data_IF_216076976200
#
_entry.id   IF_216076976200
#
_cell.length_a   1.000
_cell.length_b   1.000
_cell.length_c   1.000
_cell.angle_alpha   90.00
_cell.angle_beta   90.00
_cell.angle_gamma   90.00
#
_symmetry.space_group_name_H-M   'P 1'
#
loop_
_entity.id
_entity.type
_entity.pdbx_description
1 polymer ?
#
# COMPACT_ATOMS: atom_id res chain seq x y z
N UNK A 1 7.18 -18.26 -15.32
CA UNK A 1 6.94 -18.05 -13.50
C UNK A 1 4.88 -17.62 -13.51
N UNK A 2 4.29 -17.70 -14.39
CA UNK A 2 2.67 -17.53 -14.36
C UNK A 2 2.53 -19.29 -14.64
N UNK A 3 2.37 -19.82 -15.45
CA UNK A 3 2.19 -20.86 -15.86
C UNK A 3 2.47 -21.97 -14.58
N UNK A 4 3.59 -21.81 -14.37
CA UNK A 4 3.78 -22.53 -12.98
C UNK A 4 3.70 -22.83 -11.56
N UNK A 5 2.73 -21.60 -11.70
CA UNK A 5 2.73 -20.89 -10.17
C UNK A 5 0.77 -20.67 -9.85
N UNK A 6 0.38 -20.08 -11.04
CA UNK A 6 -1.08 -19.96 -11.08
C UNK A 6 -1.76 -20.56 -11.56
N UNK A 7 -1.32 -21.10 -13.08
CA UNK A 7 -2.09 -21.82 -14.40
C UNK A 7 -2.19 -23.19 -13.42
N UNK A 8 -1.80 -23.68 -12.58
CA UNK A 8 -1.69 -25.34 -11.70
C UNK A 8 -3.36 -25.54 -11.47
N UNK A 9 -3.83 -26.62 -11.29
CA UNK A 9 -4.60 -27.43 -11.12
C UNK A 9 -5.06 -27.26 -9.49
N UNK A 10 -6.36 -26.67 -8.84
CA UNK A 10 -6.63 -26.51 -7.73
C UNK A 10 -6.28 -27.59 -6.70
N UNK A 11 -6.28 -29.21 -7.29
CA UNK A 11 -6.33 -30.05 -6.35
C UNK A 11 -4.77 -30.45 -6.11
N UNK A 12 -3.62 -29.31 -6.69
CA UNK A 12 -2.04 -29.45 -6.62
C UNK A 12 -2.25 -28.10 -5.39
N UNK A 13 -2.79 -27.48 -4.82
CA UNK A 13 -2.41 -26.58 -4.34
C UNK A 13 -2.75 -27.05 -2.38
N UNK A 14 -1.58 -26.77 -1.81
CA UNK A 14 -2.11 -26.81 -0.39
C UNK A 14 -3.33 -26.24 0.40
N UNK A 15 -3.59 -26.55 1.92
CA UNK A 15 -4.64 -25.50 2.20
C UNK A 15 -4.54 -24.03 2.20
N UNK A 16 -3.47 -23.52 2.53
CA UNK A 16 -2.55 -22.38 3.07
C UNK A 16 -3.07 -21.72 1.72
N UNK A 17 -2.15 -21.95 0.48
CA UNK A 17 -2.13 -21.56 -0.80
C UNK A 17 -3.75 -21.17 -1.37
N UNK A 18 -4.69 -22.50 -1.17
CA UNK A 18 -6.12 -22.22 -1.39
C UNK A 18 -6.86 -21.22 -0.81
N UNK A 19 -6.16 -21.00 0.96
CA UNK A 19 -7.11 -19.93 1.48
C UNK A 19 -6.37 -18.47 1.42
N UNK A 20 -4.97 -18.64 0.83
CA UNK A 20 -4.74 -17.31 0.18
C UNK A 20 -4.96 -16.67 -1.23
N UNK A 21 -5.53 -17.63 -1.77
CA UNK A 21 -6.51 -17.56 -3.27
C UNK A 21 -7.51 -17.23 -3.13
N UNK A 22 -8.13 -17.45 -2.19
CA UNK A 22 -9.70 -17.44 -2.08
C UNK A 22 -9.49 -15.92 -1.69
N UNK A 23 -8.63 -15.47 -0.14
CA UNK A 23 -8.70 -14.10 0.06
C UNK A 23 -8.36 -13.44 -0.82
N UNK A 24 -7.48 -13.00 -2.27
CA UNK A 24 -7.46 -12.41 -2.90
C UNK A 24 -8.74 -12.23 -3.76
N UNK A 25 -9.32 -13.59 -3.97
CA UNK A 25 -10.50 -13.06 -4.96
C UNK A 25 -11.40 -12.26 -4.42
N UNK A 26 -11.11 -12.36 -3.06
CA UNK A 26 -12.14 -11.52 -2.09
C UNK A 26 -12.15 -10.03 -2.47
N UNK A 27 -10.73 -10.08 -2.22
CA UNK A 27 -10.17 -8.33 -2.35
C UNK A 27 -10.34 -7.75 -3.22
N UNK A 28 -9.57 -8.34 -4.10
CA UNK A 28 -9.31 -7.51 -5.85
C UNK A 28 -10.64 -7.16 -6.10
N UNK A 29 -11.62 -7.36 -6.29
CA UNK A 29 -12.95 -6.92 -6.70
C UNK A 29 -13.37 -5.68 -5.73
N UNK A 30 -13.07 -5.43 -4.66
CA UNK A 30 -13.05 -4.16 -4.43
C UNK A 30 -11.83 -3.36 -3.66
N UNK A 31 -10.81 -3.36 -4.41
CA UNK A 31 -9.68 -2.73 -4.32
C UNK A 31 -9.68 -1.23 -5.17
N UNK A 32 -9.25 0.11 -4.48
CA UNK A 32 -9.15 1.28 -5.42
C UNK A 32 -10.81 1.21 -5.80
N UNK A 33 -11.31 1.15 -4.83
CA UNK A 33 -13.22 1.41 -5.26
C UNK A 33 -13.70 2.59 -5.62
N UNK A 34 -12.89 4.06 -5.37
CA UNK A 34 -12.98 5.62 -6.00
C UNK A 34 -12.27 5.59 -8.16
N UNK A 35 -11.67 4.26 -8.05
CA UNK A 35 -11.03 4.56 -9.23
C UNK A 35 -12.00 3.66 -10.36
N UNK A 36 -12.33 3.36 -11.12
CA UNK A 36 -13.27 2.42 -11.93
C UNK A 36 -12.31 1.85 -13.00
N UNK A 37 -11.08 2.51 -13.41
CA UNK A 37 -9.96 1.85 -14.26
C UNK A 37 -9.60 0.37 -13.54
N UNK A 38 -9.49 0.01 -12.18
CA UNK A 38 -8.74 -1.11 -11.55
C UNK A 38 -10.18 -2.56 -11.51
N UNK A 39 -11.19 -2.09 -12.15
CA UNK A 39 -12.60 -2.75 -12.20
C UNK A 39 -12.04 -3.46 -13.59
N UNK A 40 -11.51 -3.32 -14.57
CA UNK A 40 -11.09 -3.88 -16.06
C UNK A 40 -10.87 -4.80 -15.66
N UNK A 41 -11.45 -6.40 -16.38
CA UNK A 41 -11.26 -7.45 -16.21
C UNK A 41 -10.02 -7.54 -16.25
N UNK A 42 -9.08 -7.37 -17.47
CA UNK A 42 -7.19 -7.48 -17.69
C UNK A 42 -6.65 -7.03 -15.82
N UNK A 43 -6.89 -5.70 -15.70
CA UNK A 43 -6.87 -5.40 -14.50
C UNK A 43 -7.13 -5.88 -13.18
N UNK A 44 -7.80 -6.90 -13.00
CA UNK A 44 -7.81 -7.86 -12.00
C UNK A 44 -7.41 -9.01 -12.03
N UNK A 45 -7.21 -9.68 -13.38
CA UNK A 45 -6.84 -10.69 -13.19
C UNK A 45 -4.75 -10.19 -12.89
N UNK A 46 -4.52 -9.16 -13.49
CA UNK A 46 -3.19 -8.98 -13.23
C UNK A 46 -3.12 -8.65 -11.76
N UNK A 47 -3.67 -8.41 -11.02
CA UNK A 47 -4.04 -8.43 -9.36
C UNK A 47 -3.77 -9.75 -8.83
N UNK A 48 -5.17 -10.46 -9.34
CA UNK A 48 -5.31 -11.74 -8.44
C UNK A 48 -3.53 -12.33 -8.91
N UNK A 49 -3.35 -12.76 -10.09
CA UNK A 49 -2.23 -13.54 -10.21
C UNK A 49 -0.73 -12.71 -9.19
N UNK A 50 -0.42 -11.47 -9.53
CA UNK A 50 0.86 -11.25 -9.23
C UNK A 50 0.42 -11.11 -7.19
N UNK A 51 -0.78 -11.07 -6.82
CA UNK A 51 -0.66 -11.30 -5.07
C UNK A 51 -0.98 -12.47 -4.63
N UNK A 52 -1.34 -13.31 -5.52
CA UNK A 52 -1.10 -14.93 -5.53
C UNK A 52 0.40 -15.20 -5.52
N UNK A 53 0.80 -14.99 -6.36
CA UNK A 53 2.15 -15.53 -6.94
C UNK A 53 3.22 -14.85 -5.48
N UNK A 54 2.84 -13.76 -5.22
CA UNK A 54 3.60 -13.36 -3.84
C UNK A 54 3.33 -13.73 -2.39
N UNK A 55 1.83 -14.07 -2.56
CA UNK A 55 1.79 -15.05 -1.27
C UNK A 55 2.13 -16.18 -0.81
N UNK A 56 2.19 -16.89 -1.94
CA UNK A 56 2.85 -18.35 -1.71
C UNK A 56 4.26 -18.32 -1.54
N UNK A 57 5.07 -17.12 -2.17
CA UNK A 57 6.31 -16.81 -2.03
C UNK A 57 6.74 -16.62 -1.23
N UNK A 58 6.16 -16.17 0.04
CA UNK A 58 6.46 -15.13 0.96
C UNK A 58 5.45 -16.05 2.06
N UNK A 59 6.05 -17.25 3.11
CA UNK A 59 5.37 -17.81 3.75
C UNK A 59 4.83 -17.70 4.53
N UNK A 60 5.76 -16.58 5.14
CA UNK A 60 5.90 -16.80 6.75
C UNK A 60 5.13 -15.32 6.63
N UNK A 61 4.48 -14.70 5.59
CA UNK A 61 3.35 -13.61 5.28
C UNK A 61 1.83 -14.21 5.07
N UNK A 62 2.29 -15.07 3.72
CA UNK A 62 0.80 -14.82 3.16
C UNK A 62 0.58 -13.82 2.43
N UNK A 63 -0.60 -14.15 1.64
CA UNK A 63 -1.39 -12.65 1.52
C UNK A 63 -1.86 -12.31 2.59
N UNK A 64 -1.98 -10.89 2.83
CA UNK A 64 -2.90 -10.20 3.80
C UNK A 64 -3.42 -9.18 3.27
N UNK A 65 -4.78 -8.85 3.66
CA UNK A 65 -5.99 -7.85 3.25
C UNK A 65 -4.76 -6.47 3.59
N UNK A 66 -5.16 -5.64 2.53
CA UNK A 66 -4.37 -4.42 2.45
C UNK A 66 -2.94 -4.35 1.70
N UNK A 67 -2.33 -5.56 1.51
CA UNK A 67 -1.34 -5.92 0.27
C UNK A 67 -2.06 -5.49 -1.24
N UNK A 68 -3.03 -5.56 -1.29
CA UNK A 68 -4.16 -5.16 -2.74
C UNK A 68 -3.63 -3.98 -3.03
N UNK A 69 -4.09 -2.74 -1.80
CA UNK A 69 -3.70 -1.90 -2.05
C UNK A 69 -2.52 -1.14 -2.66
N UNK A 70 -1.24 -1.82 -1.65
CA UNK A 70 -0.23 -1.27 -2.10
C UNK A 70 0.60 -1.75 -3.49
N UNK A 71 -0.35 -2.20 -4.35
CA UNK A 71 0.42 -2.91 -6.02
C UNK A 71 -0.42 -1.46 -6.92
N UNK A 72 -1.53 -1.26 -5.68
CA UNK A 72 -2.18 0.07 -7.20
C UNK A 72 -1.59 1.24 -7.57
N UNK A 73 -0.77 1.52 -6.77
CA UNK A 73 0.55 2.53 -7.01
C UNK A 73 1.28 2.72 -8.29
N UNK A 74 1.91 1.52 -7.91
CA UNK A 74 2.82 1.01 -9.35
C UNK A 74 2.37 0.15 -10.37
N UNK A 75 1.28 0.22 -10.56
CA UNK A 75 0.18 -0.41 -11.89
C UNK A 75 -0.33 0.49 -12.50
N UNK A 76 -0.27 1.86 -11.58
CA UNK A 76 -0.95 3.01 -12.43
C UNK A 76 -0.14 3.61 -12.52
N UNK A 77 1.22 3.78 -12.18
CA UNK A 77 2.59 4.33 -12.40
C UNK A 77 3.06 3.77 -13.58
N UNK A 78 3.04 2.14 -14.00
CA UNK A 78 3.81 1.67 -15.09
C UNK A 78 2.80 1.22 -16.60
N UNK A 79 1.40 1.31 -15.88
CA UNK A 79 0.25 1.93 -17.12
C UNK A 79 0.61 2.96 -18.04
N UNK A 80 1.13 4.18 -16.95
CA UNK A 80 0.65 5.26 -17.17
C UNK A 80 2.02 5.67 -18.67
N UNK A 81 2.95 4.78 -18.68
CA UNK A 81 3.59 4.97 -19.64
C UNK A 81 3.11 4.16 -21.32
N UNK A 82 1.86 3.43 -21.31
CA UNK A 82 1.25 3.05 -22.09
C UNK A 82 -0.01 3.52 -22.61
N UNK A 83 -0.65 4.68 -21.53
CA UNK A 83 -2.11 5.50 -21.68
C UNK A 83 -1.58 6.63 -22.31
N UNK A 84 -2.91 7.46 -22.60
CA UNK A 84 -2.75 8.46 -22.87
C UNK A 84 -3.78 9.46 -22.17
N UNK A 85 -3.04 10.50 -22.05
CA UNK A 85 -4.27 11.41 -20.79
C UNK A 85 -4.66 11.38 -19.64
N UNK A 86 -5.33 12.03 -19.14
CA UNK A 86 -5.78 11.26 -17.19
C UNK A 86 -6.22 9.96 -16.98
N UNK A 87 -6.05 9.50 -15.59
CA UNK A 87 -6.55 8.17 -15.74
C UNK A 87 -8.01 8.21 -15.80
N UNK A 88 -8.95 9.21 -15.69
CA UNK A 88 -10.18 9.07 -16.03
C UNK A 88 -10.76 8.45 -17.14
N UNK A 89 -9.78 8.91 -18.20
CA UNK A 89 -9.80 8.46 -19.51
C UNK A 89 -9.21 6.87 -19.91
N UNK A 90 -8.37 6.37 -19.32
CA UNK A 90 -8.11 5.43 -19.45
C UNK A 90 -9.08 4.24 -19.66
N UNK A 91 -9.06 3.46 -21.16
CA UNK A 91 -8.91 1.92 -21.33
C UNK A 91 -8.71 1.11 -21.44
N UNK A 92 -9.30 0.12 -21.14
CA UNK A 92 -8.28 -1.63 -21.23
C UNK A 92 -8.65 -1.93 -22.93
N UNK A 93 -9.04 -1.51 -23.70
CA UNK A 93 -8.89 -1.57 -25.10
C UNK A 93 -7.40 -1.55 -25.58
N UNK A 94 -6.45 -0.55 -25.04
CA UNK A 94 -5.36 0.07 -24.98
C UNK A 94 -4.51 -1.06 -24.70
N UNK A 95 -4.57 -2.07 -24.09
CA UNK A 95 -4.06 -3.02 -23.13
C UNK A 95 -3.91 -4.42 -24.03
N UNK A 96 -2.81 -4.73 -24.02
CA UNK A 96 -2.51 -6.22 -24.48
C UNK A 96 -2.03 -7.24 -23.81
N UNK A 97 -2.13 -8.29 -23.54
CA UNK A 97 -1.28 -9.49 -22.53
C UNK A 97 -0.05 -9.06 -22.90
N UNK A 98 1.05 -8.64 -23.97
CA UNK A 98 2.58 -8.31 -23.40
C UNK A 98 3.03 -7.50 -22.72
N UNK A 99 2.12 -5.79 -22.76
CA UNK A 99 2.32 -5.07 -21.71
C UNK A 99 2.14 -5.70 -20.71
N UNK A 100 0.89 -5.87 -20.05
CA UNK A 100 0.56 -6.40 -18.68
C UNK A 100 1.26 -7.46 -18.41
N UNK A 101 2.19 -8.74 -19.13
CA UNK A 101 2.36 -8.82 -18.12
C UNK A 101 3.82 -8.57 -18.24
N UNK A 102 4.45 -7.70 -18.50
CA UNK A 102 5.62 -6.83 -18.65
C UNK A 102 5.02 -5.97 -17.20
N UNK A 103 4.32 -5.07 -17.10
CA UNK A 103 3.86 -3.91 -16.25
C UNK A 103 3.35 -4.99 -14.61
N UNK A 104 3.06 -6.00 -14.71
CA UNK A 104 2.87 -6.93 -13.71
C UNK A 104 4.28 -7.65 -12.90
N UNK A 105 5.27 -8.11 -13.81
CA UNK A 105 6.31 -8.52 -13.74
C UNK A 105 7.01 -7.22 -12.95
N UNK A 106 7.26 -6.23 -13.00
CA UNK A 106 7.95 -3.92 -13.08
C UNK A 106 6.92 -4.45 -11.30
N UNK A 107 5.32 -4.71 -11.31
CA UNK A 107 4.69 -4.36 -10.30
C UNK A 107 5.21 -5.47 -8.91
N UNK A 108 5.54 -6.65 -9.37
CA UNK A 108 5.31 -7.65 -8.67
C UNK A 108 7.28 -7.20 -7.97
N UNK A 109 8.19 -6.79 -8.50
CA UNK A 109 9.56 -6.77 -7.91
C UNK A 109 9.23 -5.31 -7.33
N UNK A 110 8.87 -4.71 -7.86
CA UNK A 110 8.55 -3.06 -6.55
C UNK A 110 8.15 -3.18 -5.52
N UNK A 111 6.40 -4.79 -5.47
CA UNK A 111 5.88 -4.99 -4.38
C UNK A 111 7.00 -5.35 -3.41
N UNK A 112 7.71 -6.75 -3.98
CA UNK A 112 8.69 -7.52 -3.33
C UNK A 112 9.90 -6.49 -2.61
N UNK A 113 10.39 -5.68 -3.29
CA UNK A 113 11.32 -4.12 -2.62
C UNK A 113 10.87 -3.37 -1.64
N UNK A 114 9.43 -2.96 -2.05
CA UNK A 114 8.75 -2.41 -0.85
C UNK A 114 8.76 -3.42 0.22
N UNK A 115 7.85 -4.12 0.27
CA UNK A 115 7.29 -4.99 1.45
C UNK A 115 8.97 -5.59 2.02
N UNK A 116 9.93 -5.32 1.48
CA UNK A 116 11.37 -6.00 2.20
C UNK A 116 11.80 -5.15 3.27
N UNK A 117 11.35 -4.24 3.12
CA UNK A 117 11.35 -2.75 4.25
C UNK A 117 10.35 -2.67 5.29
N UNK A 118 9.22 -3.59 5.13
CA UNK A 118 8.03 -3.79 6.09
C UNK A 118 7.47 -4.84 6.38
N UNK A 119 8.57 -5.81 6.54
CA UNK A 119 8.32 -7.32 6.15
C UNK A 119 6.89 -7.61 7.45
N UNK A 120 7.72 -7.14 8.71
CA UNK A 120 6.94 -7.20 9.97
C UNK A 120 5.55 -6.33 10.10
N UNK A 121 5.21 -5.76 9.32
CA UNK A 121 3.87 -5.34 8.49
C UNK A 121 2.85 -6.55 9.27
N UNK A 122 3.35 -7.44 7.39
CA UNK A 122 2.73 -8.36 7.53
C UNK A 122 2.44 -10.00 7.78
N UNK A 123 3.32 -10.33 8.33
CA UNK A 123 4.27 -10.99 9.54
C UNK A 123 2.84 -11.70 10.25
N UNK A 124 2.83 -12.82 11.11
CA UNK A 124 1.78 -13.01 11.98
C UNK A 124 1.68 -12.50 13.34
N UNK A 125 0.53 -11.62 13.49
CA UNK A 125 0.64 -10.73 14.62
C UNK A 125 0.79 -9.34 14.05
N UNK A 126 0.95 -8.68 13.18
CA UNK A 126 1.43 -7.90 12.68
C UNK A 126 2.37 -6.59 13.51
N UNK A 127 3.35 -7.35 14.00
CA UNK A 127 4.43 -6.65 15.39
C UNK A 127 4.93 -5.12 14.83
N UNK A 128 5.16 -5.00 13.45
CA UNK A 128 5.26 -3.59 12.91
C UNK A 128 4.44 -2.59 12.64
N UNK A 129 3.09 -3.03 12.44
CA UNK A 129 2.28 -2.25 12.41
C UNK A 129 1.49 -1.73 14.04
N UNK A 130 1.87 -2.80 15.10
CA UNK A 130 1.50 -2.21 16.37
C UNK A 130 2.56 -1.64 16.91
N UNK A 131 3.96 -1.18 16.70
CA UNK A 131 4.86 -0.68 16.94
C UNK A 131 4.85 0.63 15.77
N UNK A 132 4.62 1.14 14.62
CA UNK A 132 4.14 2.27 14.12
C UNK A 132 3.32 3.02 14.20
N UNK A 133 1.83 2.01 15.16
CA UNK A 133 1.02 3.21 15.69
C UNK A 133 0.96 3.13 17.14
N UNK A 134 1.42 2.50 17.88
CA UNK A 134 2.33 3.33 18.87
C UNK A 134 2.94 4.84 19.01
N UNK A 135 4.12 4.90 17.74
CA UNK A 135 5.19 5.71 18.04
C UNK A 135 4.26 7.14 17.33
N UNK A 136 3.19 6.50 16.44
CA UNK A 136 2.00 7.87 15.90
C UNK A 136 1.49 8.22 17.31
N UNK A 137 0.87 7.52 18.27
CA UNK A 137 0.22 8.15 19.49
C UNK A 137 1.79 9.20 19.71
N UNK A 138 2.89 8.34 20.43
CA UNK A 138 3.35 8.73 21.15
C UNK A 138 3.81 10.65 20.42
N UNK A 139 3.80 10.66 19.25
CA UNK A 139 3.95 11.56 18.29
C UNK A 139 3.22 12.53 18.61
N UNK A 140 1.64 12.32 18.48
CA UNK A 140 0.58 13.33 18.81
C UNK A 140 0.23 14.07 20.03
N UNK A 141 0.40 13.26 20.97
CA UNK A 141 0.83 12.51 22.49
C UNK A 141 1.81 14.22 22.83
N UNK A 142 3.42 14.23 21.54
CA UNK A 142 4.32 15.31 22.37
C UNK A 142 4.06 16.31 21.27
N UNK A 143 3.28 16.75 20.18
CA UNK A 143 2.96 17.49 19.74
C UNK A 143 1.55 18.25 19.08
N UNK A 144 0.67 17.36 19.81
CA UNK A 144 -0.89 18.03 19.99
C UNK A 144 -1.62 17.19 21.35
N UNK A 145 -1.34 17.64 22.63
CA UNK A 145 -1.56 16.81 23.82
C UNK A 145 -2.97 17.13 23.91
N UNK A 146 -3.40 17.90 23.79
CA UNK A 146 -5.04 18.08 23.81
C UNK A 146 -5.77 17.07 23.20
N UNK A 147 -5.17 17.05 21.62
CA UNK A 147 -6.06 16.00 21.18
C UNK A 147 -5.91 14.91 21.49
N UNK A 148 -4.39 14.60 22.06
CA UNK A 148 -4.04 12.83 22.70
C UNK A 148 -5.52 12.59 23.79
N UNK A 149 -5.61 13.67 24.93
CA UNK A 149 -6.05 13.41 25.76
C UNK A 149 -7.43 13.08 25.71
N UNK A 150 -8.13 14.03 24.65
CA UNK A 150 -9.60 13.82 23.89
C UNK A 150 -9.57 12.41 23.62
N UNK A 151 -8.38 12.24 22.57
CA UNK A 151 -9.37 11.01 22.11
C UNK A 151 -9.20 9.67 23.26
N UNK A 152 -7.83 9.84 24.13
CA UNK A 152 -7.97 9.04 26.07
C UNK A 152 -9.70 9.32 26.42
N UNK A 153 -10.14 10.01 26.56
CA UNK A 153 -11.22 10.68 27.33
C UNK A 153 -12.34 10.11 26.33
N UNK A 154 -12.39 10.21 25.27
CA UNK A 154 -13.34 9.36 24.50
C UNK A 154 -13.08 8.19 24.21
N UNK A 155 -12.51 7.36 24.68
CA UNK A 155 -11.72 6.01 24.69
C UNK A 155 -11.60 5.66 23.22
N UNK A 156 -11.05 6.26 22.52
CA UNK A 156 -10.80 6.02 21.12
C UNK A 156 -8.91 5.42 21.06
N UNK A 157 -8.72 4.24 20.65
CA UNK A 157 -7.67 3.97 20.55
C UNK A 157 -6.93 4.13 19.19
N UNK A 158 -5.87 4.30 19.44
CA UNK A 158 -4.89 4.83 18.02
C UNK A 158 -5.20 3.57 16.88
N UNK A 159 -4.73 2.39 17.38
CA UNK A 159 -5.24 1.36 16.65
C UNK A 159 -6.91 1.32 15.65
N UNK A 160 -7.75 1.92 15.96
CA UNK A 160 -8.76 1.64 15.82
C UNK A 160 -9.26 2.32 14.79
N UNK A 161 -8.03 3.47 14.03
CA UNK A 161 -7.93 4.14 13.04
C UNK A 161 -6.31 4.50 12.37
N UNK A 162 -5.17 4.35 12.61
CA UNK A 162 -4.23 4.33 12.40
C UNK A 162 -3.80 2.80 12.01
N UNK A 163 -4.21 1.66 12.41
CA UNK A 163 -4.11 0.35 11.78
C UNK A 163 -4.28 0.32 10.08
N UNK A 164 -5.30 0.81 9.65
CA UNK A 164 -5.50 1.68 8.22
C UNK A 164 -4.42 2.07 7.08
N UNK A 165 -4.64 2.96 7.98
CA UNK A 165 -3.43 4.14 7.80
C UNK A 165 -1.84 3.46 7.86
N UNK A 166 -1.26 2.89 8.25
CA UNK A 166 0.08 1.87 8.47
C UNK A 166 0.03 0.93 6.93
N UNK A 167 -1.06 0.06 7.21
CA UNK A 167 -1.19 -1.18 6.62
C UNK A 167 -1.31 -1.25 5.03
N UNK A 168 -2.21 0.06 5.13
CA UNK A 168 -2.22 0.55 3.40
C UNK A 168 -1.43 1.72 2.66
N UNK A 169 -0.15 2.03 4.10
CA UNK A 169 0.42 3.51 3.56
C UNK A 169 -0.29 4.43 3.15
N UNK A 170 -1.58 5.12 4.04
CA UNK A 170 -2.29 5.98 3.74
C UNK A 170 -3.23 5.90 2.43
N UNK A 171 -2.79 4.86 1.53
CA UNK A 171 -3.68 4.71 -0.13
C UNK A 171 -5.14 5.30 -0.03
N UNK A 172 -5.65 4.47 0.98
CA UNK A 172 -6.74 4.56 1.63
C UNK A 172 -7.82 6.00 2.44
N UNK A 173 -6.93 6.81 2.73
CA UNK A 173 -7.16 8.49 3.10
C UNK A 173 -7.10 9.34 2.30
N UNK A 174 -6.48 9.27 1.28
CA UNK A 174 -6.35 10.58 0.17
C UNK A 174 -6.51 9.98 -1.48
N UNK A 175 -7.33 11.41 -1.89
CA UNK A 175 -7.31 11.00 -3.49
C UNK A 175 -6.29 10.33 -4.06
N UNK A 176 -6.62 9.18 -5.20
CA UNK A 176 -5.80 8.29 -5.67
C UNK A 176 -4.25 8.77 -6.11
N UNK A 177 -4.17 10.37 -6.67
CA UNK A 177 -3.08 11.17 -7.64
C UNK A 177 -2.52 11.86 -6.27
N UNK A 178 -3.21 11.86 -5.50
CA UNK A 178 -1.88 12.32 -4.12
C UNK A 178 -1.29 11.11 -3.65
N UNK A 179 -2.07 10.26 -3.23
CA UNK A 179 -1.51 8.89 -2.45
C UNK A 179 -0.01 8.54 -3.63
N UNK A 180 -0.50 8.84 -4.78
CA UNK A 180 1.13 8.44 -5.95
C UNK A 180 1.81 9.77 -5.82
N UNK A 181 1.64 10.69 -5.62
CA UNK A 181 2.24 12.41 -5.06
C UNK A 181 3.30 11.45 -3.43
N UNK A 182 2.33 11.53 -2.50
CA UNK A 182 3.08 11.08 -1.36
C UNK A 182 4.03 10.14 -1.68
N UNK A 183 3.52 9.25 -1.89
CA UNK A 183 4.56 7.61 -2.43
C UNK A 183 6.32 8.14 -2.83
N UNK A 184 6.38 9.54 -4.27
CA UNK A 184 7.20 9.65 -4.48
C UNK A 184 8.02 10.17 -3.83
N UNK A 185 7.91 10.92 -2.21
CA UNK A 185 8.69 11.34 -1.47
C UNK A 185 8.90 9.84 -0.84
N UNK A 186 7.75 8.72 -0.27
CA UNK A 186 8.29 7.73 0.55
C UNK A 186 9.61 7.05 -0.39
N UNK A 187 9.74 6.88 -1.56
CA UNK A 187 10.68 6.27 -2.20
C UNK A 187 11.51 7.03 -2.55
N UNK A 188 11.97 8.37 -2.23
CA UNK A 188 13.30 9.26 -2.37
C UNK A 188 13.98 9.33 -0.92
N UNK A 189 13.05 8.99 0.22
CA UNK A 189 13.85 9.51 1.53
C UNK A 189 14.32 7.98 1.94
N UNK A 190 15.56 7.75 2.06
CA UNK A 190 16.27 6.88 1.96
C UNK A 190 16.52 6.30 3.30
N UNK A 191 15.27 6.50 4.65
CA UNK A 191 15.07 6.05 5.44
C UNK A 191 13.96 4.59 5.89
N UNK A 192 13.56 4.52 4.61
CA UNK A 192 12.35 3.83 4.77
C UNK A 192 11.12 3.90 4.83
N UNK A 193 9.85 3.55 3.96
CA UNK A 193 8.89 3.75 4.03
C UNK A 193 7.98 3.82 5.44
N UNK A 194 8.58 2.89 6.65
CA UNK A 194 7.64 2.84 8.15
C UNK A 194 8.17 4.27 8.53
N UNK A 195 9.65 4.76 8.43
CA UNK A 195 10.05 5.68 9.02
C UNK A 195 9.66 7.10 9.09
N UNK A 196 9.48 6.82 7.64
CA UNK A 196 8.66 8.72 7.04
C UNK A 196 6.88 8.63 7.06
N UNK A 197 6.13 7.76 7.34
CA UNK A 197 4.87 7.89 7.89
C UNK A 197 4.86 8.60 9.05
N UNK A 198 6.24 7.78 10.20
CA UNK A 198 5.85 8.43 11.36
C UNK A 198 6.82 9.26 11.46
N UNK A 199 6.92 10.46 10.42
CA UNK A 199 8.04 11.26 10.75
C UNK A 199 7.38 12.81 11.00
N UNK A 200 6.83 13.50 12.02
CA UNK A 200 7.11 14.70 12.40
C UNK A 200 7.74 14.82 13.52
N UNK A 201 8.88 15.49 13.54
CA UNK A 201 9.47 16.65 14.93
C UNK A 201 10.75 15.93 14.88
N UNK A 202 11.54 15.77 14.21
CA UNK A 202 13.12 15.95 14.33
C UNK A 202 14.18 16.74 13.68
N UNK A 203 13.05 17.77 13.03
CA UNK A 203 13.80 18.81 12.29
C UNK A 203 14.05 20.09 12.87
N UNK A 204 14.69 20.69 14.18
CA UNK A 204 15.17 21.88 14.71
C UNK A 204 14.55 22.78 14.45
N UNK A 205 13.52 24.03 15.01
CA UNK A 205 13.25 25.20 14.88
C UNK A 205 13.61 26.17 13.76
N UNK A 206 14.84 26.51 13.63
CA UNK A 206 15.96 27.01 12.66
C UNK A 206 16.14 26.30 11.33
N UNK A 207 15.95 25.09 10.77
CA UNK A 207 15.82 24.81 9.16
C UNK A 207 14.91 24.56 9.14
N UNK A 208 13.27 24.09 9.98
CA UNK A 208 11.84 24.05 9.28
C UNK A 208 11.41 25.72 8.64
N UNK A 209 12.07 26.85 9.33
CA UNK A 209 12.03 27.99 9.06
C UNK A 209 12.47 28.77 7.91
N UNK A 210 13.76 28.12 7.42
CA UNK A 210 14.52 28.41 6.47
C UNK A 210 14.04 28.41 5.07
N UNK A 211 12.96 27.05 4.43
CA UNK A 211 13.04 26.21 3.50
C UNK A 211 10.93 26.22 3.18
N UNK A 212 10.41 27.22 3.79
CA UNK A 212 8.98 27.29 3.92
C UNK A 212 8.21 28.47 4.86
N UNK A 213 8.55 29.39 4.50
CA UNK A 213 8.21 31.11 4.91
C UNK A 213 6.59 30.48 5.09
N UNK A 214 5.54 30.36 4.43
CA UNK A 214 4.33 30.75 4.64
C UNK A 214 3.57 29.14 4.60
N UNK A 215 3.98 27.66 4.36
CA UNK A 215 3.27 27.15 4.57
C UNK A 215 3.08 26.02 5.68
N UNK A 216 1.47 25.61 6.19
CA UNK A 216 1.46 24.81 7.44
C UNK A 216 1.97 23.33 7.34
N UNK A 217 2.11 22.65 8.48
CA UNK A 217 2.42 21.12 8.57
C UNK A 217 1.29 20.81 8.06
N UNK A 218 1.48 19.85 7.18
CA UNK A 218 0.83 18.88 6.35
C UNK A 218 1.03 17.65 7.53
N UNK A 219 -0.16 17.61 8.29
CA UNK A 219 -0.20 16.66 9.10
C UNK A 219 -1.38 15.64 8.32
N UNK A 220 -0.81 14.51 7.33
CA UNK A 220 -1.63 13.87 6.81
C UNK A 220 -2.09 12.57 7.48
#
# INVERSE_FOLDING_TARGET
>A
MVPEYYDIPHEERSEDEIAAYRQVLVDVPRTAPSVPFFHEPIIQESLQRLLYIWGIRHPASGYVQGMNDLVTPFLAVFLSEHMQGPMESWSADMLNQTIMLAVEADCYWCLCKLVEGIQDHYTYAQPGIQRSVFRIKELVRRCESDVSDHLEAEAVDFIQFALRWVNCLLVRELPFCLAIRLWDTYLAEGTGFSEFLVRCGKRGPEETRRMLPDRECIVV
#
